data_IF_984321559238
#
_entry.id   IF_984321559238
#
_cell.length_a   1.000
_cell.length_b   1.000
_cell.length_c   1.000
_cell.angle_alpha   90.00
_cell.angle_beta   90.00
_cell.angle_gamma   90.00
#
_symmetry.space_group_name_H-M   'P 1'
#
loop_
_entity.id
_entity.type
_entity.pdbx_description
1 polymer ?
#
# COMPACT_ATOMS: atom_id res chain seq x y z
N UNK A 1 3.49 -18.13 -13.72
CA UNK A 1 2.73 -16.72 -13.81
C UNK A 1 2.11 -16.27 -12.46
N UNK A 2 2.05 -14.89 -12.50
CA UNK A 2 2.05 -14.13 -11.25
C UNK A 2 0.46 -14.84 -10.76
N UNK A 3 0.41 -14.94 -9.80
CA UNK A 3 -1.06 -15.36 -8.91
C UNK A 3 -1.94 -13.84 -8.71
N UNK A 4 -1.21 -12.68 -9.37
CA UNK A 4 -1.82 -11.69 -9.02
C UNK A 4 -1.66 -10.36 -9.93
N UNK A 5 -2.12 -9.78 -10.13
CA UNK A 5 -1.45 -8.38 -10.96
C UNK A 5 -2.09 -6.67 -10.33
N UNK A 6 -1.41 -6.19 -10.52
CA UNK A 6 -1.71 -4.66 -10.34
C UNK A 6 -2.49 -4.05 -11.63
N UNK A 7 -3.49 -3.11 -11.48
CA UNK A 7 -4.38 -2.07 -12.59
C UNK A 7 -4.43 -0.73 -11.23
N UNK A 8 -4.29 0.04 -11.82
CA UNK A 8 -5.23 1.92 -11.01
C UNK A 8 -6.34 1.31 -10.87
N UNK A 9 -6.73 1.74 -9.88
CA UNK A 9 -8.10 1.68 -9.71
C UNK A 9 -9.39 2.78 -10.23
N UNK A 10 -10.39 2.51 -10.44
CA UNK A 10 -11.03 3.16 -11.27
C UNK A 10 -12.53 3.81 -10.69
N UNK A 11 -12.88 4.62 -10.73
CA UNK A 11 -14.37 5.20 -9.98
C UNK A 11 -15.11 3.84 -9.92
N UNK A 12 -15.41 2.89 -11.09
CA UNK A 12 -16.18 1.53 -11.50
C UNK A 12 -15.64 0.65 -10.44
N UNK A 13 -14.17 0.53 -9.54
CA UNK A 13 -13.83 -0.12 -8.56
C UNK A 13 -14.48 0.41 -7.18
N UNK A 14 -15.02 1.24 -7.08
CA UNK A 14 -15.50 2.15 -6.00
C UNK A 14 -16.30 1.03 -4.72
N UNK A 15 -17.47 0.48 -5.67
CA UNK A 15 -18.46 -0.56 -5.12
C UNK A 15 -17.57 -1.67 -4.49
N UNK A 16 -16.96 -2.45 -4.94
CA UNK A 16 -15.66 -3.76 -5.17
C UNK A 16 -14.63 -3.17 -3.64
N UNK A 17 -14.12 -1.54 -3.57
CA UNK A 17 -13.51 -1.68 -2.70
C UNK A 17 -14.23 -1.05 -1.68
N UNK A 18 -15.00 -0.51 -1.22
CA UNK A 18 -16.03 -0.30 -0.08
C UNK A 18 -16.49 -1.78 0.27
N UNK A 19 -16.78 -2.88 -0.38
CA UNK A 19 -17.30 -4.01 0.05
C UNK A 19 -16.27 -4.75 0.67
N UNK A 20 -15.21 -4.52 -0.09
CA UNK A 20 -14.15 -5.41 0.32
C UNK A 20 -13.77 -4.85 2.06
N UNK A 21 -13.78 -3.18 1.98
CA UNK A 21 -13.11 -2.61 3.56
C UNK A 21 -14.43 -2.81 4.69
N UNK A 22 -15.79 -2.88 4.43
CA UNK A 22 -16.48 -3.12 5.11
C UNK A 22 -16.58 -4.56 5.91
N UNK A 23 -16.11 -5.49 4.98
CA UNK A 23 -15.77 -6.97 5.30
C UNK A 23 -14.41 -6.90 6.25
N UNK A 24 -13.84 -6.33 5.96
CA UNK A 24 -12.58 -6.67 6.42
C UNK A 24 -11.89 -5.43 7.49
N UNK A 25 -12.86 -4.54 7.94
CA UNK A 25 -13.51 -3.72 8.94
C UNK A 25 -12.52 -3.99 10.00
N UNK A 26 -13.13 -4.77 10.86
CA UNK A 26 -11.93 -5.26 12.02
C UNK A 26 -10.84 -5.88 12.17
N UNK A 27 -10.21 -6.27 10.87
CA UNK A 27 -8.99 -6.90 11.03
C UNK A 27 -8.35 -5.23 10.69
N UNK A 28 -8.91 -4.58 9.47
CA UNK A 28 -7.94 -2.87 9.38
C UNK A 28 -7.62 -2.35 10.15
N UNK A 29 -9.06 -1.79 11.35
CA UNK A 29 -9.14 -1.24 12.10
C UNK A 29 -7.92 -1.14 13.07
N UNK A 30 -7.45 -1.90 13.41
CA UNK A 30 -5.96 -2.01 14.17
C UNK A 30 -4.93 -1.51 13.75
N UNK A 31 -4.96 -1.75 12.60
CA UNK A 31 -3.40 -0.68 11.28
C UNK A 31 -3.66 0.17 10.80
N UNK A 32 -5.09 0.74 11.00
CA UNK A 32 -4.86 2.00 9.99
C UNK A 32 -5.74 3.40 11.55
N UNK A 33 -5.33 4.80 10.93
CA UNK A 33 -6.06 5.61 11.54
C UNK A 33 -7.50 5.25 11.44
N UNK A 34 -7.94 6.00 12.90
CA UNK A 34 -9.54 5.85 12.95
C UNK A 34 -10.21 6.98 11.85
N UNK A 35 -11.05 6.02 11.04
CA UNK A 35 -11.78 6.85 10.30
C UNK A 35 -12.65 7.35 10.49
N UNK A 36 -12.73 8.87 9.83
CA UNK A 36 -13.97 9.84 10.20
C UNK A 36 -15.37 8.96 9.76
N UNK A 37 -16.28 9.65 10.57
CA UNK A 37 -17.73 10.03 10.08
C UNK A 37 -17.87 9.79 8.25
N UNK A 38 -18.44 8.57 7.76
CA UNK A 38 -18.99 8.84 6.54
C UNK A 38 -17.84 8.11 5.86
N UNK A 39 -16.93 7.56 6.00
CA UNK A 39 -15.88 7.15 5.17
C UNK A 39 -16.03 5.94 4.61
N UNK A 40 -17.33 5.09 5.56
CA UNK A 40 -17.35 3.51 4.70
C UNK A 40 -18.60 4.29 3.45
N UNK A 41 -19.23 5.21 2.92
CA UNK A 41 -19.93 5.60 1.89
C UNK A 41 -19.16 5.28 0.53
N UNK A 42 -20.07 4.64 -0.27
CA UNK A 42 -19.41 4.54 -2.04
C UNK A 42 -18.96 6.09 -2.44
N UNK A 43 -20.54 6.69 -2.18
CA UNK A 43 -20.01 8.55 -2.68
C UNK A 43 -18.66 9.17 -2.33
N UNK A 44 -17.99 8.42 -1.11
CA UNK A 44 -16.52 8.77 -0.90
C UNK A 44 -15.59 8.49 -1.24
N UNK A 45 -15.72 6.90 -1.63
CA UNK A 45 -14.90 6.06 -2.52
C UNK A 45 -14.64 6.52 -3.90
N UNK A 46 -16.27 6.73 -4.14
CA UNK A 46 -15.98 7.35 -6.05
C UNK A 46 -15.48 8.82 -5.78
N UNK A 47 -15.58 9.73 -5.39
CA UNK A 47 -15.06 11.22 -5.20
C UNK A 47 -13.46 10.71 -4.54
N UNK A 48 -13.39 10.08 -4.20
CA UNK A 48 -11.28 9.87 -3.67
C UNK A 48 -10.97 9.15 -5.38
N UNK A 49 -11.54 8.43 -5.68
CA UNK A 49 -11.39 7.80 -6.90
C UNK A 49 -10.76 8.58 -8.38
N UNK A 50 -11.92 9.67 -8.70
CA UNK A 50 -12.36 10.74 -9.18
C UNK A 50 -10.57 11.58 -9.15
N UNK A 51 -10.82 12.33 -8.15
CA UNK A 51 -9.92 13.41 -7.09
C UNK A 51 -8.30 12.71 -7.23
N UNK A 52 -7.95 11.20 -7.77
CA UNK A 52 -6.99 10.95 -7.67
C UNK A 52 -6.85 10.52 -9.16
N UNK A 53 -7.81 10.39 -9.81
CA UNK A 53 -7.57 10.55 -11.49
C UNK A 53 -6.58 11.74 -11.90
N UNK A 54 -5.52 11.99 -12.33
CA UNK A 54 -4.52 12.43 -12.82
C UNK A 54 -3.78 13.59 -11.63
N UNK A 55 -4.33 13.38 -10.16
CA UNK A 55 -3.24 13.52 -9.42
C UNK A 55 -1.72 12.49 -9.24
N UNK A 56 -0.91 13.49 -9.59
CA UNK A 56 0.47 12.84 -9.73
C UNK A 56 1.43 12.54 -8.85
N UNK A 57 0.68 13.34 -7.57
CA UNK A 57 1.59 13.04 -6.00
C UNK A 57 1.24 11.59 -5.51
N UNK A 58 0.11 10.60 -6.06
CA UNK A 58 -0.33 9.51 -5.66
C UNK A 58 -0.50 8.34 -6.70
N UNK A 59 -0.23 7.10 -6.86
CA UNK A 59 -0.38 6.08 -7.40
C UNK A 59 -1.11 5.12 -6.46
N UNK A 60 -2.50 4.93 -7.28
CA UNK A 60 -3.00 3.97 -6.70
C UNK A 60 -3.98 2.84 -6.92
N UNK A 61 -3.48 1.23 -6.49
CA UNK A 61 -3.29 -0.20 -7.31
C UNK A 61 -4.50 -0.77 -6.84
N UNK A 62 -5.36 -1.25 -7.11
CA UNK A 62 -5.61 -2.32 -6.88
C UNK A 62 -4.71 -3.91 -7.21
N UNK A 63 -5.18 -4.67 -6.10
CA UNK A 63 -4.20 -6.06 -6.35
C UNK A 63 -5.61 -6.97 -6.52
N UNK A 64 -5.70 -7.28 -7.57
CA UNK A 64 -6.79 -8.83 -8.25
C UNK A 64 -5.79 -10.09 -8.52
N UNK A 65 -6.96 -10.62 -8.36
CA UNK A 65 -6.73 -12.53 -8.53
C UNK A 65 -6.24 -12.39 -10.27
N UNK A 66 -5.39 -13.04 -10.61
CA UNK A 66 -4.94 -13.20 -12.33
C UNK A 66 -6.21 -14.53 -12.51
N UNK A 67 -7.17 -15.31 -11.90
CA UNK A 67 -7.70 -15.83 -11.94
C UNK A 67 -9.24 -15.35 -11.47
N UNK A 68 -10.30 -14.74 -12.50
CA UNK A 68 -11.44 -14.35 -12.24
C UNK A 68 -11.75 -12.47 -11.78
N UNK A 69 -10.38 -12.00 -11.61
CA UNK A 69 -10.54 -10.36 -11.40
C UNK A 69 -11.37 -9.76 -10.21
N UNK A 70 -10.83 -10.94 -9.15
CA UNK A 70 -11.51 -10.45 -7.75
C UNK A 70 -10.02 -9.52 -7.70
N UNK A 71 -10.93 -8.45 -6.56
CA UNK A 71 -10.66 -7.50 -5.98
C UNK A 71 -9.85 -7.90 -4.59
N UNK A 72 -8.73 -8.32 -4.54
CA UNK A 72 -7.78 -8.50 -3.07
C UNK A 72 -7.28 -7.81 -1.99
N UNK A 73 -7.14 -6.94 -2.72
CA UNK A 73 -6.40 -5.67 -1.93
C UNK A 73 -6.32 -4.36 -2.46
N UNK A 74 -5.19 -3.86 -1.89
CA UNK A 74 -5.03 -2.03 -2.29
C UNK A 74 -3.28 -1.77 -2.06
N UNK A 75 -3.15 -1.43 -3.07
CA UNK A 75 -1.49 -1.23 -2.67
C UNK A 75 -0.79 0.29 -3.33
N UNK A 76 -0.90 1.22 -2.74
CA UNK A 76 -0.71 3.07 -3.01
C UNK A 76 0.90 3.44 -3.03
N UNK A 77 1.57 4.55 -3.35
CA UNK A 77 2.37 5.50 -4.10
C UNK A 77 1.84 6.49 -3.41
N UNK A 78 2.03 7.07 -2.19
CA UNK A 78 1.35 8.22 -1.70
C UNK A 78 2.65 9.35 -1.38
N UNK A 79 2.43 10.91 -1.47
CA UNK A 79 3.25 11.93 -1.37
C UNK A 79 4.27 11.55 -2.25
N UNK A 80 4.27 11.50 -3.72
CA UNK A 80 5.11 11.27 -4.31
C UNK A 80 5.76 12.49 -5.12
N UNK A 81 7.23 12.71 -4.41
CA UNK A 81 8.47 14.16 -4.63
C UNK A 81 8.90 14.15 -5.36
N UNK A 82 9.17 14.84 -6.31
CA UNK A 82 10.20 15.02 -7.25
C UNK A 82 11.12 15.98 -6.96
N UNK A 83 12.21 15.97 -8.35
CA UNK A 83 13.22 17.03 -7.48
C UNK A 83 14.68 15.71 -6.76
N UNK A 84 15.13 16.53 -6.30
CA UNK A 84 15.94 15.66 -5.39
C UNK A 84 15.57 14.78 -4.62
N UNK A 85 14.97 14.87 -4.25
CA UNK A 85 14.27 13.35 -3.33
C UNK A 85 13.51 12.03 -3.89
N UNK A 86 13.01 12.35 -5.00
CA UNK A 86 12.09 11.12 -5.88
C UNK A 86 11.30 9.95 -5.22
N UNK A 87 10.92 10.54 -4.48
CA UNK A 87 10.60 9.40 -3.19
C UNK A 87 9.19 9.09 -3.49
N UNK A 88 8.42 8.37 -2.92
CA UNK A 88 7.52 8.09 -2.56
C UNK A 88 7.64 7.43 -1.41
N UNK A 89 5.55 7.45 -0.48
CA UNK A 89 5.42 6.41 0.71
C UNK A 89 4.97 5.37 0.18
N UNK A 90 5.17 3.79 0.70
CA UNK A 90 4.09 2.66 0.32
C UNK A 90 3.28 2.42 1.00
N UNK A 91 2.07 2.41 0.98
CA UNK A 91 1.00 1.45 1.85
C UNK A 91 0.10 0.52 1.36
N UNK A 92 -0.06 -0.14 1.77
CA UNK A 92 -1.05 -1.66 1.28
C UNK A 92 -1.30 -2.11 2.43
N UNK A 93 -2.89 -3.16 2.01
CA UNK A 93 -2.93 -4.08 2.41
C UNK A 93 -3.65 -5.15 1.75
N UNK A 94 -3.86 -6.41 2.08
CA UNK A 94 -4.70 -7.59 1.67
C UNK A 94 -5.81 -7.99 2.42
N UNK A 95 -7.42 -8.06 2.02
CA UNK A 95 -8.18 -8.71 2.59
C UNK A 95 -7.94 -10.25 3.38
N UNK A 96 -8.35 -10.39 4.54
CA UNK A 96 -8.45 -10.47 5.63
C UNK A 96 -8.16 -12.48 4.87
N UNK A 97 -9.37 -12.53 4.32
CA UNK A 97 -8.63 -14.28 3.85
C UNK A 97 -8.17 -14.71 2.92
N UNK A 98 -7.80 -13.63 2.35
CA UNK A 98 -6.33 -13.77 0.86
C UNK A 98 -4.85 -13.89 1.60
N UNK A 99 -4.95 -13.47 3.53
CA UNK A 99 -4.09 -13.48 3.76
C UNK A 99 -2.94 -14.53 3.67
N UNK A 100 -1.50 -14.78 4.11
CA UNK A 100 -0.85 -15.61 3.61
C UNK A 100 -0.32 -16.85 2.51
N UNK A 101 -0.75 -15.82 1.57
CA UNK A 101 -0.70 -16.56 0.15
C UNK A 101 0.95 -15.44 -0.29
N UNK A 102 1.32 -14.78 0.12
CA UNK A 102 2.27 -14.07 -0.71
C UNK A 102 1.78 -12.62 -1.30
N UNK A 103 0.75 -12.61 -1.40
CA UNK A 103 -0.08 -11.76 -2.70
C UNK A 103 0.49 -10.29 -2.20
N UNK A 104 0.62 -10.05 -1.00
CA UNK A 104 1.44 -8.52 -0.30
C UNK A 104 2.44 -8.28 -0.93
N UNK A 105 3.67 -9.64 -0.66
CA UNK A 105 5.07 -9.57 -0.92
C UNK A 105 5.03 -9.16 -2.61
N UNK A 106 4.45 -9.78 -3.52
CA UNK A 106 4.23 -10.06 -5.13
C UNK A 106 3.75 -8.28 -5.17
N UNK A 107 2.84 -7.94 -4.96
CA UNK A 107 2.17 -6.67 -4.78
C UNK A 107 3.50 -5.50 -4.56
N UNK A 108 4.03 -5.89 -3.28
CA UNK A 108 4.75 -4.89 -3.00
C UNK A 108 6.27 -4.41 -4.48
N UNK A 109 6.57 -5.95 -4.88
CA UNK A 109 7.36 -6.17 -5.74
C UNK A 109 7.27 -5.40 -7.21
N UNK A 110 5.48 -5.64 -7.29
CA UNK A 110 5.00 -5.02 -9.06
C UNK A 110 4.82 -3.70 -8.78
N UNK A 111 4.59 -2.83 -7.47
CA UNK A 111 4.64 -1.61 -7.39
C UNK A 111 6.06 -0.67 -7.32
N UNK A 112 6.85 -1.04 -6.75
CA UNK A 112 8.41 -0.83 -6.74
C UNK A 112 9.12 -1.02 -8.41
N UNK A 113 8.61 -2.20 -8.71
CA UNK A 113 8.96 -2.05 -10.19
C UNK A 113 8.51 -0.48 -11.16
N UNK A 114 6.83 -0.55 -10.85
CA UNK A 114 6.55 0.27 -11.56
C UNK A 114 7.01 1.55 -11.11
N UNK A 115 7.51 2.04 -9.43
CA UNK A 115 8.04 3.49 -9.01
C UNK A 115 9.29 3.51 -9.45
N UNK A 116 10.19 2.74 -9.78
CA UNK A 116 11.74 3.04 -10.17
C UNK A 116 11.26 2.80 -12.01
N UNK A 117 10.61 2.27 -12.23
CA UNK A 117 10.57 1.69 -14.11
C UNK A 117 9.40 2.77 -14.81
N UNK A 118 8.62 3.07 -14.28
CA UNK A 118 7.40 3.79 -14.89
C UNK A 118 7.60 5.34 -14.22
N UNK A 119 7.18 5.22 -13.04
CA UNK A 119 7.09 6.33 -12.32
C UNK A 119 8.88 7.25 -12.17
N UNK A 120 10.30 6.69 -12.61
CA UNK A 120 11.57 7.22 -11.97
C UNK A 120 11.50 7.74 -11.11
N UNK A 121 10.89 7.55 -9.76
CA UNK A 121 11.75 7.77 -8.96
C UNK A 121 13.00 6.72 -8.40
N UNK A 122 13.33 7.29 -7.28
CA UNK A 122 14.67 7.25 -6.71
C UNK A 122 14.41 5.74 -5.47
N UNK A 123 13.31 6.78 -4.84
CA UNK A 123 13.79 5.35 -3.15
C UNK A 123 11.76 5.52 -3.13
N UNK A 124 11.44 4.16 -2.35
CA UNK A 124 10.42 4.04 -1.74
C UNK A 124 10.64 3.70 -0.56
N UNK A 125 10.05 4.65 0.39
CA UNK A 125 10.09 3.87 1.57
C UNK A 125 8.57 3.70 2.35
N UNK A 126 8.68 3.36 3.51
CA UNK A 126 7.09 2.38 4.43
C UNK A 126 7.52 2.98 5.85
N UNK A 127 6.22 2.74 6.04
CA UNK A 127 6.64 2.69 8.16
C UNK A 127 5.86 1.73 8.21
N UNK A 128 5.60 0.57 9.45
CA UNK A 128 5.35 -0.05 9.82
C UNK A 128 5.21 -0.48 11.51
N UNK A 129 4.14 -0.79 12.00
CA UNK A 129 4.65 -0.71 13.86
C UNK A 129 5.21 -1.88 13.88
N UNK A 130 5.66 -2.15 14.94
CA UNK A 130 7.02 -3.24 15.09
C UNK A 130 5.99 -4.31 15.46
N UNK A 131 4.59 -4.12 15.94
CA UNK A 131 3.86 -5.24 16.36
C UNK A 131 3.10 -6.18 15.17
N UNK A 132 3.29 -5.09 13.87
CA UNK A 132 2.33 -6.02 12.82
C UNK A 132 3.66 -6.39 11.82
N UNK A 133 4.01 -7.91 12.53
CA UNK A 133 5.05 -8.61 12.12
C UNK A 133 4.97 -9.53 10.57
N UNK A 134 3.64 -9.71 10.75
CA UNK A 134 3.13 -9.76 8.85
C UNK A 134 4.05 -8.71 8.11
N UNK A 135 3.55 -7.44 7.90
CA UNK A 135 3.72 -6.48 7.54
C UNK A 135 5.18 -6.13 7.36
N UNK A 136 6.02 -6.68 8.34
CA UNK A 136 7.82 -6.18 8.69
C UNK A 136 8.12 -7.37 7.62
N UNK A 137 7.80 -8.84 7.88
CA UNK A 137 8.05 -9.94 6.88
C UNK A 137 7.79 -9.89 5.29
N UNK A 138 6.50 -8.77 5.10
CA UNK A 138 6.61 -8.60 3.81
C UNK A 138 7.51 -7.53 2.50
N UNK A 139 8.00 -6.81 4.01
CA UNK A 139 8.78 -5.79 3.37
C UNK A 139 10.28 -6.20 3.04
N UNK A 140 10.88 -7.30 4.00
CA UNK A 140 12.03 -7.49 4.30
C UNK A 140 12.03 -8.71 3.51
N UNK A 141 10.94 -9.26 2.47
CA UNK A 141 11.02 -10.57 1.49
C UNK A 141 11.14 -10.07 0.58
N UNK A 142 10.61 -8.30 0.38
CA UNK A 142 10.15 -7.62 -0.51
C UNK A 142 11.55 -6.89 -0.78
N UNK A 143 12.93 -6.80 -0.15
CA UNK A 143 14.03 -6.40 0.09
C UNK A 143 14.28 -5.03 0.46
N UNK A 144 13.44 -4.22 1.31
CA UNK A 144 13.26 -3.24 1.79
C UNK A 144 14.13 -3.71 3.16
N UNK A 145 15.69 -2.58 3.29
CA UNK A 145 15.89 -2.76 4.47
C UNK A 145 15.42 -1.72 5.93
N UNK A 146 15.60 -2.33 6.78
CA UNK A 146 14.98 -1.25 7.86
C UNK A 146 16.38 -0.47 8.29
N UNK A 147 15.80 1.15 8.29
CA UNK A 147 16.62 2.21 8.80
C UNK A 147 16.62 2.86 10.01
N UNK A 148 15.50 2.27 10.72
CA UNK A 148 14.76 2.51 12.49
C UNK A 148 13.70 2.42 12.68
N UNK A 149 14.00 3.14 13.98
CA UNK A 149 12.51 3.45 14.54
C UNK A 149 12.21 5.16 15.12
N UNK A 150 11.18 5.38 14.54
CA UNK A 150 10.47 6.58 14.88
C UNK A 150 9.51 6.40 15.72
N UNK A 151 9.35 7.04 16.99
CA UNK A 151 9.05 7.15 18.26
C UNK A 151 7.69 7.99 18.11
N UNK A 152 6.24 7.47 18.23
CA UNK A 152 5.27 8.42 18.20
C UNK A 152 4.89 8.80 16.93
N UNK A 153 5.32 7.91 16.50
CA UNK A 153 5.09 8.56 14.69
C UNK A 153 3.67 8.66 14.20
N UNK A 154 2.88 7.66 14.04
CA UNK A 154 1.49 7.63 13.25
C UNK A 154 0.32 7.39 14.54
N UNK A 155 -0.44 8.26 14.21
CA UNK A 155 -1.76 8.08 15.27
C UNK A 155 -2.63 6.42 14.91
N UNK A 156 -2.50 5.79 15.15
CA UNK A 156 -3.43 4.34 14.72
C UNK A 156 -4.45 3.97 15.72
N UNK A 157 -5.61 3.38 15.48
CA UNK A 157 -6.59 3.57 16.08
C UNK A 157 -6.41 3.88 17.45
N UNK A 158 -6.29 5.88 17.36
CA UNK A 158 -6.38 6.80 18.15
C UNK A 158 -5.53 6.77 19.34
N UNK A 159 -4.19 5.99 18.90
CA UNK A 159 -3.12 5.99 19.78
C UNK A 159 -2.04 6.13 19.06
N UNK A 160 -1.03 7.29 19.62
CA UNK A 160 0.52 7.45 19.22
C UNK A 160 1.66 6.11 19.20
N UNK A 161 1.49 5.58 17.81
CA UNK A 161 2.56 4.17 17.77
C UNK A 161 3.60 4.57 17.33
N UNK A 162 5.03 3.62 17.72
CA UNK A 162 5.68 3.68 17.01
C UNK A 162 5.92 2.96 15.60
N UNK A 163 6.95 3.37 15.09
CA UNK A 163 7.02 2.99 13.35
C UNK A 163 8.15 2.31 13.20
N UNK A 164 8.73 0.84 12.88
CA UNK A 164 9.74 0.89 11.84
C UNK A 164 10.30 1.62 10.73
N UNK A 165 11.21 2.05 10.40
CA UNK A 165 11.23 2.81 9.10
C UNK A 165 11.79 1.85 8.13
N UNK A 166 11.59 1.68 7.20
CA UNK A 166 11.91 0.84 5.50
C UNK A 166 11.98 1.50 4.25
N UNK A 167 13.24 1.47 4.05
CA UNK A 167 13.49 1.80 2.30
C UNK A 167 14.09 0.96 1.62
N UNK A 168 14.01 1.13 0.26
CA UNK A 168 14.45 0.52 -0.82
C UNK A 168 14.94 1.75 -2.27
N UNK A 169 16.15 1.22 -2.55
CA UNK A 169 16.66 2.52 -3.73
C UNK A 169 16.02 1.96 -4.84
N UNK A 170 16.54 2.50 -6.34
CA UNK A 170 16.63 1.82 -7.34
C UNK A 170 17.79 1.28 -7.63
N UNK A 171 19.14 1.40 -7.24
CA UNK A 171 20.27 0.50 -7.22
C UNK A 171 20.35 -0.45 -6.71
N UNK A 172 19.61 -0.55 -4.97
CA UNK A 172 19.74 -1.69 -4.47
C UNK A 172 18.52 -2.99 -4.88
N UNK A 173 17.46 -2.28 -5.98
CA UNK A 173 16.32 -2.75 -6.62
C UNK A 173 17.22 -3.26 -7.71
N UNK A 174 17.87 -2.91 -8.49
CA UNK A 174 18.43 -3.71 -10.14
C UNK A 174 19.66 -4.29 -9.39
N UNK A 175 20.08 -4.29 -8.25
CA UNK A 175 21.36 -5.03 -8.01
C UNK A 175 20.45 -6.34 -7.61
N UNK A 176 19.44 -6.62 -6.88
CA UNK A 176 18.66 -8.24 -6.91
C UNK A 176 19.19 -8.31 -5.56
N UNK A 177 19.26 -7.22 -4.58
CA UNK A 177 19.77 -7.73 -2.76
C UNK A 177 18.49 -8.01 -2.25
#
# INVERSE_FOLDING_TARGET
MSAIYLRRLEVADAEALLEMLLRDRAFLDQWEPTRPDGFYTLERHQKRLELLQGDESFADFGIFLAAGDELVGRIQLSEISRGPFENAYLGYFVSERHNGRGYATEAVRQVVDAAFGELGLHRVQAAVMPRNVASVRVLEKAGFREEGLALRYLQIAGAWEDHKLYAVTAEEWRSGA
#
